data_IF_892057715683
#
_entry.id   IF_892057715683
#
_cell.length_a   1.000
_cell.length_b   1.000
_cell.length_c   1.000
_cell.angle_alpha   90.00
_cell.angle_beta   90.00
_cell.angle_gamma   90.00
#
_symmetry.space_group_name_H-M   'P 1'
#
loop_
_entity.id
_entity.type
_entity.pdbx_description
1 polymer ?
#
# COMPACT_ATOMS: atom_id res chain seq x y z
N UNK A 1 -63.99 -16.40 18.32
CA UNK A 1 -62.66 -15.53 18.77
C UNK A 1 -61.21 -15.69 18.66
N UNK A 2 -60.92 -16.19 17.33
CA UNK A 2 -59.34 -17.02 17.35
C UNK A 2 -58.96 -15.75 16.40
N UNK A 3 -59.22 -15.44 15.33
CA UNK A 3 -58.22 -14.45 14.38
C UNK A 3 -58.04 -12.84 14.67
N UNK A 4 -58.30 -12.32 15.67
CA UNK A 4 -58.24 -11.17 15.93
C UNK A 4 -56.76 -10.91 16.21
N UNK A 5 -56.69 -11.61 17.69
CA UNK A 5 -55.37 -11.92 18.53
C UNK A 5 -54.24 -12.34 17.71
N UNK A 6 -54.16 -13.20 16.54
CA UNK A 6 -53.34 -13.85 15.65
C UNK A 6 -52.72 -12.70 15.37
N UNK A 7 -53.13 -11.32 14.44
CA UNK A 7 -52.98 -10.29 13.80
C UNK A 7 -52.08 -9.42 14.80
N UNK A 8 -52.34 -9.46 15.96
CA UNK A 8 -51.87 -8.36 17.33
C UNK A 8 -50.70 -9.36 17.60
N UNK A 9 -50.54 -10.61 17.91
CA UNK A 9 -49.53 -11.09 18.24
C UNK A 9 -47.96 -11.65 16.97
N UNK A 10 -48.66 -11.25 16.21
CA UNK A 10 -47.76 -10.94 14.77
C UNK A 10 -47.22 -9.64 14.99
N UNK A 11 -47.44 -8.58 15.54
CA UNK A 11 -47.13 -7.40 15.36
C UNK A 11 -46.00 -7.03 16.25
N UNK A 12 -46.51 -7.91 17.92
CA UNK A 12 -45.37 -7.59 18.69
C UNK A 12 -44.00 -8.23 18.38
N UNK A 13 -44.18 -9.30 17.82
CA UNK A 13 -42.89 -10.40 17.11
C UNK A 13 -42.05 -9.20 16.41
N UNK A 14 -42.84 -8.19 15.22
CA UNK A 14 -41.98 -7.56 14.31
C UNK A 14 -41.21 -6.18 15.12
N UNK A 15 -41.62 -5.87 16.61
CA UNK A 15 -41.13 -4.49 17.24
C UNK A 15 -40.04 -5.03 17.68
N UNK A 16 -40.00 -6.38 18.25
CA UNK A 16 -39.11 -6.77 19.12
C UNK A 16 -37.17 -7.26 18.42
N UNK A 17 -37.68 -7.82 17.58
CA UNK A 17 -36.81 -7.79 16.23
C UNK A 17 -35.15 -6.42 15.78
N UNK A 18 -35.82 -5.29 16.37
CA UNK A 18 -35.50 -4.29 15.83
C UNK A 18 -34.57 -3.67 16.99
N UNK A 19 -34.19 -4.35 18.53
CA UNK A 19 -32.96 -3.85 18.95
C UNK A 19 -31.87 -4.65 19.43
N UNK A 20 -31.57 -5.57 18.73
CA UNK A 20 -30.49 -6.03 18.97
C UNK A 20 -29.63 -6.19 17.10
N UNK A 21 -28.29 -5.15 17.18
CA UNK A 21 -27.71 -5.13 16.34
C UNK A 21 -27.17 -3.78 16.03
N UNK A 22 -26.46 -2.79 17.14
CA UNK A 22 -26.21 -1.82 17.35
C UNK A 22 -24.75 -2.10 17.17
N UNK A 23 -23.55 -1.07 16.78
CA UNK A 23 -22.19 -1.60 16.29
C UNK A 23 -21.69 -2.71 15.82
N UNK A 24 -21.87 -2.13 14.51
CA UNK A 24 -20.96 -2.87 13.42
C UNK A 24 -20.76 -2.24 12.39
N UNK A 25 -19.86 -0.42 13.11
CA UNK A 25 -18.99 0.28 12.05
C UNK A 25 -17.99 -0.70 11.43
N UNK A 26 -17.95 -1.13 10.50
CA UNK A 26 -17.36 -2.24 9.24
C UNK A 26 -16.43 -1.16 8.93
N UNK A 27 -15.36 -0.94 9.70
CA UNK A 27 -14.01 0.27 8.80
C UNK A 27 -14.22 -0.59 6.90
N UNK A 28 -14.53 0.42 6.44
CA UNK A 28 -14.65 0.13 4.77
C UNK A 28 -13.50 -0.62 4.07
N UNK A 29 -13.76 -1.94 4.47
CA UNK A 29 -12.91 -2.30 3.58
C UNK A 29 -12.47 -2.34 2.17
N UNK A 30 -11.50 -1.12 1.35
CA UNK A 30 -11.08 -0.52 0.00
C UNK A 30 -10.90 -1.85 -0.36
N UNK A 31 -12.03 -2.42 -1.59
CA UNK A 31 -12.02 -3.27 -2.65
C UNK A 31 -10.27 -3.10 -3.53
N UNK A 32 -9.56 -3.64 -3.02
CA UNK A 32 -8.36 -3.43 -3.71
C UNK A 32 -8.14 -4.01 -4.76
N UNK A 33 -8.78 -3.54 -5.88
CA UNK A 33 -8.31 -4.01 -7.03
C UNK A 33 -6.81 -4.00 -7.69
N UNK A 34 -6.04 -4.95 -7.03
CA UNK A 34 -4.35 -5.04 -7.96
C UNK A 34 -3.59 -5.16 -6.99
N UNK A 35 -3.20 -5.52 -5.14
CA UNK A 35 -2.75 -6.50 -5.23
C UNK A 35 -2.62 -7.99 -4.81
N UNK A 36 -1.72 -8.83 -5.88
CA UNK A 36 -1.23 -10.04 -5.75
C UNK A 36 -0.59 -10.07 -4.02
N UNK A 37 -1.55 -10.96 -3.15
CA UNK A 37 -0.69 -11.56 -2.13
C UNK A 37 -1.16 -10.34 -0.58
N UNK A 38 -1.97 -11.00 0.02
CA UNK A 38 -2.85 -10.39 1.23
C UNK A 38 -1.75 -10.55 2.21
N UNK A 39 -1.02 -9.17 2.48
CA UNK A 39 -0.18 -9.34 4.10
C UNK A 39 -0.61 -8.12 4.67
N UNK A 40 -0.32 -7.90 5.81
CA UNK A 40 -0.36 -6.93 6.83
C UNK A 40 0.79 -5.94 5.98
N UNK A 41 0.37 -4.50 6.06
CA UNK A 41 0.98 -3.45 5.65
C UNK A 41 1.72 -3.10 6.59
N UNK A 42 3.26 -3.00 6.28
CA UNK A 42 4.60 -2.63 7.15
C UNK A 42 4.75 -1.02 7.23
N UNK A 43 4.95 -0.40 5.95
CA UNK A 43 5.14 0.41 5.43
C UNK A 43 4.42 1.27 4.49
N UNK A 44 4.37 2.81 4.42
CA UNK A 44 3.79 3.32 2.87
C UNK A 44 4.23 4.94 2.86
N UNK A 45 5.04 5.25 1.84
CA UNK A 45 5.33 6.50 1.81
C UNK A 45 4.85 7.00 0.23
N UNK A 46 4.07 8.33 0.16
CA UNK A 46 4.07 9.29 -1.03
C UNK A 46 4.67 10.43 -1.07
N UNK A 47 5.24 10.80 -2.26
CA UNK A 47 5.48 11.90 -2.59
C UNK A 47 4.85 12.48 -3.55
N UNK A 48 4.94 13.58 -4.00
CA UNK A 48 4.63 14.36 -5.20
C UNK A 48 5.28 14.99 -5.73
N UNK A 49 6.29 14.62 -7.13
CA UNK A 49 7.10 15.54 -8.02
C UNK A 49 6.94 16.77 -8.18
N UNK A 50 5.27 17.09 -8.54
CA UNK A 50 5.56 18.51 -9.08
C UNK A 50 4.48 19.16 -8.77
N UNK A 51 4.04 18.82 -7.13
CA UNK A 51 2.97 20.07 -6.49
C UNK A 51 3.50 21.16 -6.50
N UNK A 52 4.45 21.50 -6.37
CA UNK A 52 4.76 22.95 -6.31
C UNK A 52 4.84 23.59 -7.62
N UNK A 53 4.98 23.11 -8.77
CA UNK A 53 5.23 23.28 -9.96
C UNK A 53 3.99 23.01 -10.84
N UNK A 54 2.85 23.11 -9.87
CA UNK A 54 1.16 22.69 -10.92
C UNK A 54 0.48 23.67 -10.30
N UNK A 55 0.05 24.75 -11.54
CA UNK A 55 -1.53 25.41 -10.22
C UNK A 55 -2.24 24.70 -10.43
N UNK A 56 -3.11 23.64 -10.71
CA UNK A 56 -4.27 22.73 -10.58
C UNK A 56 -3.95 21.67 -10.05
N UNK A 57 -4.64 21.58 -8.91
CA UNK A 57 -4.81 20.05 -7.81
C UNK A 57 -4.92 18.97 -8.78
N UNK A 58 -5.58 18.84 -9.70
CA UNK A 58 -6.08 17.89 -10.41
C UNK A 58 -4.81 17.21 -11.46
N UNK A 59 -3.78 18.30 -12.10
CA UNK A 59 -2.27 17.88 -12.35
C UNK A 59 -1.64 17.34 -11.21
N UNK A 60 -1.70 17.29 -10.35
CA UNK A 60 -0.35 16.73 -9.26
C UNK A 60 -0.39 15.36 -9.12
N UNK A 61 0.77 15.07 -9.35
CA UNK A 61 1.10 13.61 -9.41
C UNK A 61 1.52 13.18 -8.07
N UNK A 62 1.45 11.87 -7.66
CA UNK A 62 1.68 11.09 -6.76
C UNK A 62 2.44 9.91 -7.03
N UNK A 63 3.30 9.52 -6.71
CA UNK A 63 4.30 8.30 -6.35
C UNK A 63 4.21 7.76 -5.11
N UNK A 64 4.16 6.26 -4.86
CA UNK A 64 3.44 5.70 -3.35
C UNK A 64 4.68 4.31 -3.44
N UNK A 65 5.20 4.01 -2.97
CA UNK A 65 5.30 2.88 -2.49
C UNK A 65 5.24 2.29 -1.47
N UNK A 66 4.77 1.34 -1.35
CA UNK A 66 4.15 0.22 -0.14
C UNK A 66 4.61 -1.05 0.12
N UNK A 67 4.99 -1.61 1.24
CA UNK A 67 5.09 -2.88 1.69
C UNK A 67 4.22 -3.43 2.77
N UNK A 68 4.53 -4.53 2.58
CA UNK A 68 3.59 -5.69 2.97
C UNK A 68 4.34 -6.86 3.56
N UNK A 69 3.80 -7.65 4.37
CA UNK A 69 4.21 -8.91 4.74
C UNK A 69 3.27 -9.91 5.05
N UNK A 70 3.06 -10.85 4.04
CA UNK A 70 2.41 -12.01 4.16
C UNK A 70 2.29 -12.98 5.56
N UNK A 71 1.67 -13.80 5.83
CA UNK A 71 1.77 -14.36 6.88
C UNK A 71 2.79 -16.12 6.82
N UNK A 72 3.31 -16.24 5.64
CA UNK A 72 4.77 -16.81 5.08
C UNK A 72 5.73 -16.27 5.45
N UNK A 73 6.13 -14.71 5.84
CA UNK A 73 6.90 -13.29 6.13
C UNK A 73 7.34 -13.12 4.56
N UNK A 74 6.83 -14.12 3.80
CA UNK A 74 7.31 -13.36 2.38
C UNK A 74 7.08 -11.66 2.13
N UNK A 75 7.98 -10.84 1.75
CA UNK A 75 7.49 -9.04 1.94
C UNK A 75 7.69 -8.93 0.56
N UNK A 76 6.81 -7.82 0.51
CA UNK A 76 5.74 -7.93 -0.92
C UNK A 76 5.81 -6.05 -1.14
N UNK A 77 6.63 -5.17 -1.95
CA UNK A 77 6.98 -4.44 -2.39
C UNK A 77 6.23 -3.87 -3.32
N UNK A 78 5.47 -2.73 -3.17
CA UNK A 78 4.30 -2.38 -4.60
C UNK A 78 4.62 -0.97 -4.30
N UNK A 79 5.10 -0.67 -5.89
CA UNK A 79 4.69 0.90 -6.39
C UNK A 79 3.64 1.29 -7.34
N UNK A 80 2.87 2.55 -6.49
CA UNK A 80 1.91 2.98 -7.59
C UNK A 80 1.67 4.66 -7.35
N UNK A 81 1.59 5.12 -8.84
CA UNK A 81 1.18 6.69 -9.35
C UNK A 81 0.08 6.61 -9.70
N UNK A 82 -0.13 8.09 -9.59
CA UNK A 82 -1.80 8.96 -10.29
C UNK A 82 -1.39 9.13 -11.76
N UNK A 83 -0.32 9.03 -12.06
CA UNK A 83 0.46 9.12 -13.44
C UNK A 83 -0.50 8.12 -14.36
N UNK A 84 -1.36 8.79 -14.98
CA UNK A 84 -1.73 7.44 -16.96
C UNK A 84 -0.73 6.85 -17.34
N UNK A 85 0.46 6.84 -16.84
CA UNK A 85 1.62 6.84 -17.76
C UNK A 85 2.23 5.41 -17.16
N UNK A 86 2.28 5.21 -15.91
CA UNK A 86 2.61 4.93 -14.74
C UNK A 86 2.31 3.43 -14.74
N UNK A 87 2.68 2.03 -14.58
CA UNK A 87 2.03 0.69 -14.34
C UNK A 87 2.18 0.14 -13.25
N UNK A 88 1.23 -0.15 -12.01
CA UNK A 88 2.09 -0.54 -10.88
C UNK A 88 2.76 -1.70 -11.01
N UNK A 89 3.79 -1.33 -9.92
CA UNK A 89 4.51 -2.62 -9.94
C UNK A 89 5.04 -3.40 -8.61
N UNK A 90 4.96 -4.86 -8.86
CA UNK A 90 4.92 -5.66 -7.51
C UNK A 90 6.40 -6.55 -7.57
N UNK A 91 7.03 -6.24 -6.32
CA UNK A 91 7.74 -7.60 -6.22
C UNK A 91 8.29 -8.18 -4.94
N UNK A 92 8.72 -9.33 -4.54
CA UNK A 92 8.79 -9.95 -3.79
C UNK A 92 10.09 -10.31 -2.95
N UNK A 93 10.11 -10.18 -1.81
CA UNK A 93 11.66 -10.46 -1.27
C UNK A 93 11.33 -11.47 0.03
N UNK A 94 12.20 -12.42 0.01
CA UNK A 94 12.19 -13.64 1.53
C UNK A 94 12.72 -12.89 2.42
N UNK A 95 12.05 -13.48 3.38
CA UNK A 95 13.05 -13.25 4.53
C UNK A 95 11.98 -14.51 5.52
N UNK A 96 12.88 -14.19 6.64
CA UNK A 96 12.89 -15.54 7.66
C UNK A 96 11.90 -15.47 8.72
N UNK A 97 11.69 -14.22 9.52
CA UNK A 97 10.78 -13.58 10.56
C UNK A 97 10.01 -12.41 9.73
N UNK A 98 9.16 -11.88 10.95
CA UNK A 98 8.44 -10.63 10.48
C UNK A 98 9.48 -9.11 10.90
N UNK A 99 9.24 -8.39 9.92
CA UNK A 99 10.17 -7.05 9.65
C UNK A 99 8.83 -5.80 10.00
N UNK A 100 9.23 -4.43 10.78
CA UNK A 100 9.10 -3.86 10.95
C UNK A 100 9.54 -2.28 10.25
N UNK A 101 8.25 -1.41 10.94
CA UNK A 101 8.98 0.06 9.85
C UNK A 101 10.57 0.36 9.75
N UNK A 102 11.40 -0.42 11.07
CA UNK A 102 12.85 0.41 11.16
C UNK A 102 13.91 -0.34 10.58
N UNK A 103 13.10 -1.70 9.78
CA UNK A 103 13.61 -1.90 8.73
C UNK A 103 13.21 -2.02 7.49
N UNK A 104 12.64 -0.90 7.23
CA UNK A 104 12.78 -0.33 6.04
C UNK A 104 13.14 1.02 5.71
N UNK A 105 14.13 1.52 4.63
CA UNK A 105 14.17 2.65 3.99
C UNK A 105 14.00 2.75 2.92
N UNK A 106 13.16 4.25 2.48
CA UNK A 106 13.05 4.50 0.93
C UNK A 106 13.67 5.87 0.64
N UNK A 107 14.85 5.89 0.11
CA UNK A 107 15.35 7.12 -0.43
C UNK A 107 15.07 7.70 -1.87
N UNK A 108 14.41 8.63 -1.38
CA UNK A 108 13.62 9.33 -3.24
C UNK A 108 14.77 10.17 -4.02
N UNK A 109 15.09 10.26 -5.46
CA UNK A 109 16.32 10.64 -6.04
C UNK A 109 15.42 11.30 -7.42
N UNK A 110 15.75 12.42 -8.22
CA UNK A 110 15.77 12.81 -9.50
C UNK A 110 16.28 11.59 -10.01
N UNK A 111 16.11 11.47 -11.62
CA UNK A 111 16.57 11.01 -12.46
C UNK A 111 18.68 10.83 -12.43
N UNK A 112 18.65 12.05 -12.03
CA UNK A 112 20.37 12.37 -11.92
C UNK A 112 20.55 11.67 -10.70
N UNK A 113 20.11 11.07 -9.92
CA UNK A 113 20.18 10.98 -8.32
C UNK A 113 20.71 11.81 -7.60
N UNK A 114 19.82 13.23 -7.52
CA UNK A 114 20.08 14.13 -6.79
C UNK A 114 18.67 14.20 -5.91
N UNK A 115 18.73 14.39 -4.21
CA UNK A 115 17.70 14.42 -2.95
C UNK A 115 17.10 15.65 -3.51
N UNK A 116 17.79 16.86 -3.51
CA UNK A 116 17.03 18.41 -3.56
C UNK A 116 16.48 18.51 -5.26
N UNK A 117 14.98 17.84 -5.62
CA UNK A 117 14.63 17.99 -6.91
C UNK A 117 14.33 19.81 -6.84
N UNK A 118 14.65 20.02 -8.63
CA UNK A 118 14.17 21.31 -9.56
C UNK A 118 12.68 21.10 -10.48
N UNK A 119 11.99 22.19 -10.89
CA UNK A 119 11.24 22.06 -11.77
C UNK A 119 11.54 21.22 -13.10
N UNK A 120 12.82 21.42 -13.64
CA UNK A 120 13.39 20.29 -14.58
C UNK A 120 13.85 18.83 -14.23
N UNK A 121 14.47 18.79 -13.19
CA UNK A 121 14.53 17.64 -12.09
C UNK A 121 14.02 17.04 -11.35
N UNK A 122 12.78 16.24 -11.32
CA UNK A 122 11.85 16.12 -10.15
C UNK A 122 11.95 14.67 -9.65
N UNK A 123 11.27 13.91 -8.83
CA UNK A 123 11.85 13.24 -7.96
C UNK A 123 10.90 12.19 -8.30
N UNK A 124 11.71 10.64 -9.53
CA UNK A 124 11.59 9.91 -9.79
C UNK A 124 11.94 8.24 -9.78
N UNK A 125 12.86 8.08 -8.85
CA UNK A 125 13.62 7.31 -8.41
C UNK A 125 13.01 6.68 -6.71
N UNK A 126 12.60 5.91 -6.51
CA UNK A 126 12.91 5.35 -5.28
C UNK A 126 13.80 4.38 -5.02
N UNK A 127 14.81 4.56 -4.51
CA UNK A 127 15.65 3.43 -3.74
C UNK A 127 15.16 2.85 -2.31
N UNK A 128 14.51 1.36 -2.63
CA UNK A 128 13.86 0.78 -1.40
C UNK A 128 15.06 -0.11 -1.16
N UNK A 129 15.28 -0.05 0.63
CA UNK A 129 16.12 -0.94 1.10
C UNK A 129 15.22 -1.52 2.04
N UNK A 130 15.45 -2.98 2.35
CA UNK A 130 14.69 -3.60 3.26
C UNK A 130 15.72 -4.84 4.03
N UNK A 131 15.86 -4.61 5.17
CA UNK A 131 17.02 -5.31 6.11
C UNK A 131 16.14 -6.42 7.24
N UNK A 132 16.57 -7.11 7.34
CA UNK A 132 16.09 -7.66 8.93
C UNK A 132 17.16 -8.14 9.59
N UNK A 133 16.99 -7.87 11.23
CA UNK A 133 17.99 -7.73 12.47
C UNK A 133 19.28 -7.18 12.08
N UNK A 134 19.37 -6.03 11.23
CA UNK A 134 20.41 -5.07 11.06
C UNK A 134 21.64 -5.62 9.15
N UNK A 135 20.50 -6.70 9.11
CA UNK A 135 21.48 -7.63 7.54
C UNK A 135 20.40 -7.00 6.11
N UNK A 136 20.72 -6.37 5.44
CA UNK A 136 20.38 -6.34 4.10
C UNK A 136 19.70 -7.65 3.64
N UNK A 137 18.38 -7.50 3.25
CA UNK A 137 18.20 -8.27 2.61
C UNK A 137 17.59 -8.24 1.28
N UNK A 138 17.20 -6.91 0.67
CA UNK A 138 17.42 -6.10 -0.75
C UNK A 138 17.49 -5.11 -1.06
N UNK A 139 17.97 -4.59 -1.67
CA UNK A 139 18.18 -2.98 -2.24
C UNK A 139 17.51 -3.07 -3.62
N UNK A 140 16.64 -2.20 -4.22
CA UNK A 140 15.96 -2.23 -5.38
C UNK A 140 15.79 -0.49 -5.81
N UNK A 141 16.35 0.23 -7.07
CA UNK A 141 15.03 1.28 -7.20
C UNK A 141 14.04 0.88 -8.16
N UNK A 142 13.08 1.68 -8.12
CA UNK A 142 11.57 1.90 -8.50
C UNK A 142 11.99 2.99 -9.58
N UNK A 143 11.78 3.02 -10.64
CA UNK A 143 11.72 3.71 -11.70
C UNK A 143 10.30 4.24 -12.07
N UNK A 144 9.67 5.53 -11.44
CA UNK A 144 8.61 5.70 -11.99
C UNK A 144 8.17 6.41 -13.23
N UNK A 145 9.77 7.14 -13.65
CA UNK A 145 9.13 7.64 -15.31
C UNK A 145 9.29 6.67 -16.12
N UNK A 146 10.04 5.53 -16.31
CA UNK A 146 10.07 4.26 -17.19
C UNK A 146 8.96 3.25 -16.59
N UNK A 147 8.49 3.05 -15.20
CA UNK A 147 7.85 1.67 -14.88
C UNK A 147 8.39 0.48 -15.12
N UNK A 148 10.32 0.82 -14.37
CA UNK A 148 10.64 -0.48 -13.95
C UNK A 148 11.49 -0.78 -12.77
N UNK A 149 12.34 -1.52 -12.49
CA UNK A 149 12.86 -2.00 -11.17
C UNK A 149 14.35 -1.97 -11.79
N UNK A 150 15.29 -2.07 -10.91
CA UNK A 150 16.52 -2.29 -11.17
C UNK A 150 16.97 -2.94 -9.41
N UNK A 151 18.16 -4.13 -10.06
CA UNK A 151 18.09 -4.81 -8.67
C UNK A 151 19.42 -3.91 -8.21
N UNK A 152 19.73 -3.39 -7.20
CA UNK A 152 21.14 -3.12 -6.93
C UNK A 152 21.53 -3.76 -5.72
N UNK A 153 21.57 -4.67 -4.88
CA UNK A 153 21.65 -5.76 -3.87
C UNK A 153 20.62 -6.50 -3.68
N UNK A 154 20.81 -7.63 -3.93
CA UNK A 154 20.30 -9.17 -3.67
C UNK A 154 20.67 -10.10 -2.92
N UNK A 155 20.51 -10.25 -1.55
CA UNK A 155 21.19 -11.25 -0.69
C UNK A 155 20.43 -12.57 -0.89
N UNK A 156 20.34 -13.53 -1.89
CA UNK A 156 20.01 -15.07 -2.43
C UNK A 156 20.85 -15.55 -0.78
N UNK A 157 20.31 -16.15 -0.03
CA UNK A 157 20.58 -17.10 1.06
C UNK A 157 20.95 -18.60 -0.08
N UNK A 158 22.28 -18.94 -0.29
CA UNK A 158 22.28 -20.11 -0.72
C UNK A 158 21.58 -20.96 0.74
N UNK A 159 21.01 -21.65 0.09
CA UNK A 159 20.24 -22.85 1.31
C UNK A 159 21.40 -24.06 0.91
#
# INVERSE_FOLDING_TARGET
MRKKYFKVMLAVFFLVLCTLGTTGCSSKESEDSGVIGKGKRIFEETISPNKDYVENEKDVVYHTVEIYQNSDNVIIVTSKSTSAFFKPLQYEVESDTSITKSDIDVEWTTSMGNPDPTKEDQLHIACVSVSQNGKLLDKRKINFANGAFEIIEDVIESK
#
